data_IF_982312225313
#
_entry.id   IF_982312225313
#
_cell.length_a   1.000
_cell.length_b   1.000
_cell.length_c   1.000
_cell.angle_alpha   90.00
_cell.angle_beta   90.00
_cell.angle_gamma   90.00
#
_symmetry.space_group_name_H-M   'P 1'
#
loop_
_entity.id
_entity.type
_entity.pdbx_description
1 polymer ?
#
# COMPACT_ATOMS: atom_id res chain seq x y z
N UNK A 1 -10.72 6.62 15.49
CA UNK A 1 -9.14 7.49 14.98
C UNK A 1 -7.97 6.37 14.53
N UNK A 2 -7.75 6.66 13.94
CA UNK A 2 -6.52 6.15 13.65
C UNK A 2 -5.24 6.29 14.45
N UNK A 3 -4.99 5.36 14.95
CA UNK A 3 -3.61 5.79 15.83
C UNK A 3 -2.63 6.12 15.35
N UNK A 4 -1.97 7.29 15.36
CA UNK A 4 -0.34 7.23 14.66
C UNK A 4 0.35 6.67 15.12
N UNK A 5 1.45 5.89 14.83
CA UNK A 5 2.70 5.34 15.26
C UNK A 5 3.11 6.55 15.65
N UNK A 6 4.53 7.13 16.80
CA UNK A 6 5.49 7.86 16.71
C UNK A 6 6.56 8.14 16.28
N UNK A 7 6.98 6.54 15.14
CA UNK A 7 7.65 7.17 13.86
C UNK A 7 6.14 8.06 13.09
N UNK A 8 5.16 7.81 12.93
CA UNK A 8 4.45 8.85 11.59
C UNK A 8 4.56 9.99 12.01
N UNK A 9 4.33 10.38 13.27
CA UNK A 9 4.30 11.56 14.39
C UNK A 9 5.83 12.52 13.48
N UNK A 10 6.71 11.86 14.01
CA UNK A 10 8.08 12.08 13.68
C UNK A 10 8.67 12.76 12.20
N UNK A 11 7.88 11.88 11.29
CA UNK A 11 7.68 12.01 10.32
C UNK A 11 7.04 13.31 9.54
N UNK A 12 6.02 13.57 10.03
CA UNK A 12 5.02 14.88 9.65
C UNK A 12 5.87 15.99 10.39
N UNK A 13 6.68 15.77 11.01
CA UNK A 13 7.20 17.17 11.46
C UNK A 13 8.60 17.53 10.53
N UNK A 14 8.70 16.96 9.24
CA UNK A 14 9.95 17.22 8.78
C UNK A 14 9.69 18.26 7.44
N UNK A 15 10.83 19.01 7.40
CA UNK A 15 10.52 20.58 6.84
C UNK A 15 10.63 20.08 5.71
N UNK A 16 11.25 18.95 4.87
CA UNK A 16 11.84 19.18 3.42
C UNK A 16 10.49 17.68 3.09
N UNK A 17 9.56 18.18 2.05
CA UNK A 17 8.94 17.16 1.28
C UNK A 17 9.77 16.44 -0.04
N UNK A 18 9.61 15.12 0.21
CA UNK A 18 10.75 14.58 -1.22
C UNK A 18 10.02 14.68 -2.33
N UNK A 19 10.69 14.24 -3.26
CA UNK A 19 10.11 14.28 -4.79
C UNK A 19 8.95 13.02 -4.70
N UNK A 20 9.57 11.83 -3.89
CA UNK A 20 9.08 10.36 -3.68
C UNK A 20 7.08 10.90 -3.03
N UNK A 21 7.51 11.49 -2.16
CA UNK A 21 6.22 12.11 -1.45
C UNK A 21 5.42 13.09 -1.91
N UNK A 22 5.83 13.89 -3.26
CA UNK A 22 4.85 14.97 -4.12
C UNK A 22 4.30 13.80 -5.38
N UNK A 23 5.30 13.16 -5.68
CA UNK A 23 4.47 12.31 -6.57
C UNK A 23 3.38 11.29 -5.83
N UNK A 24 3.27 10.68 -4.95
CA UNK A 24 2.07 10.04 -4.16
C UNK A 24 1.56 10.71 -4.07
N UNK A 25 1.36 12.38 -3.22
CA UNK A 25 0.21 13.01 -3.28
C UNK A 25 -0.35 13.17 -4.48
N UNK A 26 0.08 13.21 -5.65
CA UNK A 26 -0.50 13.74 -6.90
C UNK A 26 -1.15 12.50 -7.27
N UNK A 27 -0.97 11.31 -7.14
CA UNK A 27 -0.99 9.91 -7.38
C UNK A 27 -2.28 9.90 -6.61
N UNK A 28 -2.48 9.52 -5.42
CA UNK A 28 -3.89 9.57 -5.09
C UNK A 28 -4.36 10.86 -5.23
N UNK A 29 -4.63 11.70 -5.74
CA UNK A 29 -5.56 12.48 -6.52
C UNK A 29 -5.82 12.14 -8.27
N UNK A 30 -5.08 11.80 -8.56
CA UNK A 30 -5.36 11.49 -10.15
C UNK A 30 -5.38 10.10 -10.64
N UNK A 31 -5.09 8.94 -9.61
CA UNK A 31 -5.81 7.77 -10.07
C UNK A 31 -7.23 7.68 -9.59
N UNK A 32 -7.95 7.17 -10.09
CA UNK A 32 -9.59 6.49 -10.26
C UNK A 32 -9.85 5.39 -9.18
N UNK A 33 -9.09 5.46 -7.94
CA UNK A 33 -9.60 4.50 -7.55
C UNK A 33 -11.06 4.07 -6.52
N UNK A 34 -12.15 4.81 -7.07
CA UNK A 34 -13.10 4.21 -6.75
C UNK A 34 -13.57 3.57 -8.01
N UNK A 35 -13.45 3.78 -8.98
CA UNK A 35 -13.33 2.86 -10.54
C UNK A 35 -12.45 1.32 -10.24
N UNK A 36 -11.40 1.58 -10.16
CA UNK A 36 -10.79 0.26 -10.09
C UNK A 36 -10.75 -0.52 -8.91
N UNK A 37 -11.62 -0.26 -7.67
CA UNK A 37 -11.68 -1.08 -6.56
C UNK A 37 -13.07 -1.74 -7.15
N UNK A 38 -13.97 -0.73 -7.75
CA UNK A 38 -15.36 -1.68 -8.07
C UNK A 38 -15.06 -2.38 -9.15
N UNK A 39 -14.11 -2.52 -9.97
CA UNK A 39 -13.50 -3.74 -11.25
C UNK A 39 -12.89 -4.86 -10.03
N UNK A 40 -12.28 -5.15 -9.41
CA UNK A 40 -11.30 -5.68 -8.51
C UNK A 40 -12.32 -6.44 -7.54
N UNK A 41 -13.23 -5.51 -6.94
CA UNK A 41 -13.76 -6.52 -5.77
C UNK A 41 -14.34 -7.63 -5.68
N UNK A 42 -15.69 -7.55 -7.39
CA UNK A 42 -16.10 -8.80 -7.75
C UNK A 42 -15.22 -10.58 -7.23
N UNK A 43 -13.78 -10.05 -7.28
CA UNK A 43 -12.70 -11.30 -7.51
C UNK A 43 -12.20 -11.33 -6.32
N UNK A 44 -12.01 -10.21 -5.50
CA UNK A 44 -10.99 -10.27 -4.40
C UNK A 44 -11.69 -10.86 -3.18
N UNK A 45 -11.04 -11.94 -2.42
CA UNK A 45 -11.71 -12.86 -1.35
C UNK A 45 -11.97 -12.31 -0.43
N UNK A 46 -13.26 -12.25 -0.28
CA UNK A 46 -13.95 -11.88 1.27
C UNK A 46 -13.65 -12.38 2.20
N UNK A 47 -12.42 -13.41 2.59
CA UNK A 47 -11.86 -13.96 3.65
C UNK A 47 -12.66 -14.90 4.25
N UNK A 48 -13.36 -15.96 3.99
CA UNK A 48 -14.15 -16.70 4.15
C UNK A 48 -13.18 -17.73 5.22
N UNK A 49 -12.59 -17.52 6.06
CA UNK A 49 -11.69 -18.28 7.03
C UNK A 49 -10.10 -18.15 7.46
N UNK A 50 -9.44 -18.32 7.87
CA UNK A 50 -8.00 -17.94 8.56
C UNK A 50 -8.00 -16.34 8.72
N UNK A 51 -6.45 -16.18 8.66
CA UNK A 51 -5.92 -14.56 9.06
C UNK A 51 -6.91 -13.55 7.78
N UNK A 52 -7.67 -12.17 8.67
CA UNK A 52 -8.53 -11.70 7.50
C UNK A 52 -7.56 -11.11 6.77
N UNK A 53 -8.27 -10.78 5.45
CA UNK A 53 -7.17 -10.29 3.93
C UNK A 53 -6.97 -9.04 4.23
N UNK A 54 -5.98 -8.86 3.69
CA UNK A 54 -5.60 -7.27 3.48
C UNK A 54 -6.68 -6.33 2.99
N UNK A 55 -6.59 -4.95 3.79
CA UNK A 55 -7.59 -4.22 2.39
C UNK A 55 -7.39 -4.56 1.10
N UNK A 56 -8.53 -4.49 0.32
CA UNK A 56 -8.35 -4.05 -1.30
C UNK A 56 -7.72 -2.97 -2.05
N UNK A 57 -8.24 -1.64 -1.10
CA UNK A 57 -7.40 -0.35 -1.02
C UNK A 57 -6.28 -0.71 -0.72
N UNK A 58 -5.65 -1.36 -0.20
CA UNK A 58 -4.21 -1.60 0.49
C UNK A 58 -3.63 -2.05 -0.51
N UNK A 59 -4.07 -3.29 -0.89
CA UNK A 59 -3.02 -3.72 -1.83
C UNK A 59 -3.27 -3.00 -2.73
N UNK A 60 -4.36 -2.79 -3.68
CA UNK A 60 -3.74 -2.34 -4.83
C UNK A 60 -2.92 -0.97 -4.96
N UNK A 61 -2.89 -0.36 -3.69
CA UNK A 61 -2.02 0.66 -3.68
C UNK A 61 -0.36 0.10 -3.27
N UNK A 62 0.10 -1.10 -2.87
CA UNK A 62 0.77 -1.88 -2.97
C UNK A 62 1.71 -1.85 -4.26
N UNK A 63 0.41 -2.87 -4.82
CA UNK A 63 0.63 -3.07 -6.14
C UNK A 63 0.85 -1.75 -7.49
N UNK A 64 0.25 -0.46 -6.97
CA UNK A 64 0.72 0.10 -8.20
C UNK A 64 2.49 1.10 -7.41
N UNK A 65 2.80 0.84 -5.86
CA UNK A 65 3.59 1.27 -5.64
C UNK A 65 4.85 0.14 -6.44
N UNK A 66 4.75 -0.82 -6.87
CA UNK A 66 5.69 -1.38 -7.62
C UNK A 66 5.61 -1.10 -8.53
N UNK A 67 4.67 -0.96 -9.34
CA UNK A 67 4.49 -0.18 -10.43
C UNK A 67 5.35 1.33 -11.33
N UNK A 68 5.56 1.56 -9.76
CA UNK A 68 5.72 3.12 -10.41
C UNK A 68 6.83 2.82 -10.01
N UNK A 69 7.61 2.42 -8.52
CA UNK A 69 9.31 2.37 -8.53
C UNK A 69 9.59 1.25 -9.25
N UNK A 70 9.47 0.60 -9.72
CA UNK A 70 10.28 -1.05 -10.40
C UNK A 70 10.39 -1.83 -8.77
N UNK A 71 9.39 -2.18 -8.42
CA UNK A 71 9.62 -2.52 -7.08
C UNK A 71 9.33 -4.48 -7.49
N UNK A 72 10.13 -5.42 -7.41
CA UNK A 72 9.63 -7.10 -7.20
C UNK A 72 8.89 -6.91 -5.75
N UNK A 73 8.17 -8.06 -5.57
CA UNK A 73 7.57 -8.42 -4.74
C UNK A 73 7.93 -8.47 -3.45
N UNK A 74 9.53 -9.08 -3.34
CA UNK A 74 10.35 -9.23 -2.12
C UNK A 74 11.02 -7.65 -1.91
N UNK A 75 11.15 -7.28 -2.61
CA UNK A 75 11.41 -5.43 -2.72
C UNK A 75 10.42 -4.57 -2.42
N UNK A 76 9.46 -5.08 -2.29
CA UNK A 76 8.26 -4.41 -2.13
C UNK A 76 8.00 -4.59 -0.49
N UNK A 77 8.21 -5.68 0.16
CA UNK A 77 7.77 -6.01 1.58
C UNK A 77 8.91 -5.31 2.01
N UNK A 78 10.36 -4.91 1.74
CA UNK A 78 11.08 -4.67 2.33
C UNK A 78 11.20 -3.25 2.32
N UNK A 79 10.64 -2.70 1.36
CA UNK A 79 10.38 -0.91 1.09
C UNK A 79 8.97 -0.43 2.14
N UNK A 80 8.36 -1.19 1.97
CA UNK A 80 7.26 -1.33 3.35
C UNK A 80 8.01 -0.93 4.57
N UNK A 81 8.76 -2.01 5.14
CA UNK A 81 9.37 -1.62 6.28
C UNK A 81 10.12 -0.40 6.69
N UNK A 82 10.92 -0.54 5.49
CA UNK A 82 12.02 0.89 5.78
C UNK A 82 11.46 2.26 5.39
N UNK A 83 10.45 1.74 4.52
CA UNK A 83 10.49 3.57 3.75
C UNK A 83 8.72 4.40 4.53
N UNK A 84 8.54 4.87 5.72
CA UNK A 84 7.56 5.30 6.17
C UNK A 84 6.75 5.69 5.31
N UNK A 85 6.55 6.73 3.84
CA UNK A 85 5.63 7.36 2.84
C UNK A 85 5.03 6.52 2.15
N UNK A 86 6.03 5.29 1.89
CA UNK A 86 5.33 4.44 1.34
C UNK A 86 4.19 3.66 1.88
N UNK A 87 4.58 2.47 3.32
CA UNK A 87 3.71 2.30 3.85
C UNK A 87 2.21 3.24 4.49
N UNK A 88 2.40 4.62 4.71
CA UNK A 88 1.60 5.54 4.85
C UNK A 88 0.48 5.66 3.51
N UNK A 89 1.69 5.79 2.45
CA UNK A 89 0.34 5.65 1.09
C UNK A 89 -0.14 4.71 1.22
N UNK A 90 0.01 3.15 1.36
CA UNK A 90 -0.82 2.42 1.22
C UNK A 90 -2.11 2.05 2.43
N UNK A 91 -1.60 2.98 3.50
CA UNK A 91 -2.68 2.74 4.71
C UNK A 91 -2.61 1.51 5.41
N UNK A 92 -0.73 1.28 5.68
CA UNK A 92 -0.65 0.61 6.32
C UNK A 92 -0.01 0.87 7.71
N UNK A 93 0.19 -0.05 8.55
CA UNK A 93 1.13 0.04 9.86
C UNK A 93 2.35 -0.94 10.30
N UNK A 94 2.92 -0.48 10.89
CA UNK A 94 4.18 -1.50 11.77
C UNK A 94 3.75 -3.04 12.02
N UNK A 95 2.63 -3.09 12.70
CA UNK A 95 1.67 -3.88 13.16
C UNK A 95 1.27 -5.61 12.04
N UNK A 96 1.14 -4.82 10.90
CA UNK A 96 0.67 -6.01 9.68
C UNK A 96 1.19 -5.21 8.40
N UNK A 97 2.04 -5.77 8.13
CA UNK A 97 2.88 -5.31 6.75
C UNK A 97 2.24 -6.59 5.88
N UNK A 98 2.03 -6.76 4.62
CA UNK A 98 1.58 -7.82 3.25
C UNK A 98 3.06 -8.22 3.11
N UNK A 99 3.29 -9.54 3.36
CA UNK A 99 4.99 -10.82 2.97
C UNK A 99 4.62 -10.22 1.11
N UNK A 100 5.76 -10.82 0.66
CA UNK A 100 6.17 -11.01 -0.49
C UNK A 100 5.06 -12.25 -1.08
N UNK A 101 4.92 -13.06 -0.73
CA UNK A 101 3.51 -13.98 -0.94
C UNK A 101 1.78 -13.76 -0.72
N UNK A 102 1.55 -12.51 -0.07
CA UNK A 102 0.40 -12.11 -0.45
C UNK A 102 0.50 -10.57 -1.57
N UNK A 103 1.44 -10.10 -1.76
CA UNK A 103 1.96 -9.47 -2.72
C UNK A 103 1.67 -9.69 -4.71
N UNK A 104 2.76 -11.37 -4.32
CA UNK A 104 2.27 -12.17 -5.59
C UNK A 104 1.38 -12.44 -5.50
N UNK A 105 0.23 -12.94 -4.64
CA UNK A 105 -1.08 -13.28 -4.77
C UNK A 105 -1.87 -12.31 -5.43
N UNK A 106 -1.59 -11.04 -4.90
CA UNK A 106 -2.62 -9.62 -5.40
C UNK A 106 -2.12 -9.53 -6.82
N UNK A 107 -1.17 -9.64 -7.18
CA UNK A 107 -0.63 -9.42 -8.91
C UNK A 107 -0.85 -10.34 -9.76
N UNK A 108 -0.86 -11.90 -9.21
CA UNK A 108 -1.89 -12.60 -9.69
C UNK A 108 -2.96 -12.84 -10.29
N UNK A 109 -4.05 -11.88 -9.47
CA UNK A 109 -5.41 -11.68 -9.17
C UNK A 109 -5.54 -10.41 -10.29
N UNK A 110 -4.63 -9.92 -10.76
CA UNK A 110 -4.95 -9.01 -11.65
C UNK A 110 -4.35 -9.24 -13.14
N UNK A 111 -3.77 -9.79 -13.29
CA UNK A 111 -3.14 -11.04 -14.61
C UNK A 111 -4.36 -12.07 -14.95
#
# INVERSE_FOLDING_TARGET
MKQMTFADAEYAGKRKQTRKELFLIEMDRVVPWKGLIALIEPHYPKGEGGRPAYPLMAMLRVHLLQNWFGYSDPAMEEALYETTILRQFAGLNLERIPDETTILNFRRLLE
#
